data_IF_184606614380
#
_entry.id   IF_184606614380
#
_cell.length_a   1.000
_cell.length_b   1.000
_cell.length_c   1.000
_cell.angle_alpha   90.00
_cell.angle_beta   90.00
_cell.angle_gamma   90.00
#
_symmetry.space_group_name_H-M   'P 1'
#
loop_
_entity.id
_entity.type
_entity.pdbx_description
1 polymer ?
#
# COMPACT_ATOMS: atom_id res chain seq x y z
N UNK A 1 28.93 25.44 -17.97
CA UNK A 1 27.68 25.94 -17.34
C UNK A 1 26.96 26.50 -16.83
N UNK A 2 26.10 27.56 -16.36
CA UNK A 2 25.66 28.39 -16.18
C UNK A 2 24.42 28.01 -14.72
N UNK A 3 25.19 28.26 -13.48
CA UNK A 3 23.96 27.92 -12.72
C UNK A 3 22.93 29.18 -12.53
N UNK A 4 21.54 29.55 -12.58
CA UNK A 4 20.96 30.28 -13.08
C UNK A 4 19.67 30.57 -11.37
N UNK A 5 20.12 29.94 -11.25
CA UNK A 5 18.68 29.59 -9.67
C UNK A 5 19.65 29.27 -8.49
N UNK A 6 19.26 29.11 -7.46
CA UNK A 6 19.61 28.20 -5.84
C UNK A 6 19.00 28.94 -4.67
N UNK A 7 18.42 28.09 -3.59
CA UNK A 7 17.57 28.41 -2.70
C UNK A 7 17.43 27.00 -1.78
N UNK A 8 16.09 27.82 -0.64
CA UNK A 8 16.26 26.52 -0.12
C UNK A 8 14.66 25.96 0.18
N UNK A 9 14.48 24.95 0.19
CA UNK A 9 12.68 24.59 -0.27
C UNK A 9 12.24 25.04 1.15
N UNK A 10 12.74 25.21 2.46
CA UNK A 10 12.15 25.74 3.56
C UNK A 10 11.23 27.28 3.29
N UNK A 11 11.83 27.68 2.15
CA UNK A 11 11.23 29.64 1.92
C UNK A 11 10.31 29.19 0.42
N UNK A 12 10.88 28.22 -0.34
CA UNK A 12 10.42 28.51 -1.66
C UNK A 12 9.72 26.97 -1.83
N UNK A 13 8.36 26.80 -2.20
CA UNK A 13 8.08 24.99 -2.53
C UNK A 13 8.23 25.07 -3.83
N UNK A 14 8.67 23.80 -4.04
CA UNK A 14 8.86 23.07 -5.34
C UNK A 14 8.07 23.26 -6.45
N UNK A 15 6.51 23.40 -6.32
CA UNK A 15 5.76 23.73 -7.07
C UNK A 15 6.00 25.20 -7.44
N UNK A 16 6.44 25.95 -6.87
CA UNK A 16 6.63 27.74 -6.69
C UNK A 16 8.26 27.87 -7.92
N UNK A 17 9.35 26.86 -7.72
CA UNK A 17 10.19 26.92 -8.30
C UNK A 17 10.10 26.03 -9.70
N UNK A 18 9.15 24.84 -9.80
CA UNK A 18 8.62 24.61 -11.25
C UNK A 18 7.82 25.27 -11.97
N UNK A 19 7.23 26.41 -11.84
CA UNK A 19 6.13 27.05 -12.02
C UNK A 19 6.90 28.58 -12.71
N UNK A 20 8.15 28.67 -12.00
CA UNK A 20 8.71 29.72 -12.68
C UNK A 20 9.80 29.37 -13.90
N UNK A 21 10.02 28.04 -13.54
CA UNK A 21 11.10 27.53 -14.79
C UNK A 21 10.04 27.21 -16.26
N UNK A 22 8.81 26.99 -15.77
CA UNK A 22 7.45 26.72 -16.80
C UNK A 22 7.46 27.88 -17.53
N UNK A 23 6.97 29.18 -16.32
CA UNK A 23 7.20 30.66 -17.31
C UNK A 23 8.14 31.32 -18.20
N UNK A 24 9.11 30.92 -17.39
CA UNK A 24 10.59 31.05 -18.36
C UNK A 24 10.93 30.50 -19.51
N UNK A 25 9.99 29.21 -20.03
CA UNK A 25 10.24 28.40 -20.81
C UNK A 25 12.08 27.66 -20.81
N UNK A 26 12.35 27.55 -19.48
CA UNK A 26 13.46 27.63 -19.27
C UNK A 26 14.46 25.78 -19.32
N UNK A 27 15.55 25.85 -20.32
CA UNK A 27 15.94 24.58 -20.52
C UNK A 27 16.97 24.12 -19.82
N UNK A 28 17.44 23.19 -19.16
CA UNK A 28 18.27 22.60 -17.89
C UNK A 28 17.96 21.67 -16.90
N UNK A 29 18.56 22.05 -16.01
CA UNK A 29 18.48 20.45 -15.00
C UNK A 29 18.43 21.51 -14.04
N UNK A 30 17.21 20.93 -12.78
CA UNK A 30 17.20 21.30 -11.79
C UNK A 30 17.23 20.31 -10.73
N UNK A 31 18.19 20.05 -9.85
CA UNK A 31 18.61 18.97 -9.14
C UNK A 31 18.07 19.68 -7.38
N UNK A 32 17.61 18.64 -7.06
CA UNK A 32 16.85 18.86 -5.81
C UNK A 32 17.87 17.79 -4.56
N UNK A 33 17.87 18.48 -3.00
CA UNK A 33 18.90 17.48 -2.62
C UNK A 33 18.38 17.97 -0.96
N UNK A 34 17.79 16.95 -0.55
CA UNK A 34 17.71 16.78 0.78
C UNK A 34 18.55 15.57 1.85
N UNK A 35 18.46 15.76 3.29
CA UNK A 35 19.71 14.93 3.88
C UNK A 35 20.03 13.55 3.09
N UNK A 36 18.90 12.29 2.50
CA UNK A 36 18.85 11.51 2.52
C UNK A 36 18.51 11.01 0.89
N UNK A 37 18.48 12.03 0.01
CA UNK A 37 17.84 11.95 -1.38
C UNK A 37 17.86 13.06 -2.30
N UNK A 38 18.36 12.69 -3.38
CA UNK A 38 18.71 13.68 -4.41
C UNK A 38 17.85 13.22 -5.48
N UNK A 39 16.93 14.45 -6.00
CA UNK A 39 16.61 14.45 -7.82
C UNK A 39 16.71 14.90 -8.58
N UNK A 40 17.10 14.90 -9.84
CA UNK A 40 17.28 15.66 -10.79
C UNK A 40 16.04 15.42 -11.76
N UNK A 41 15.65 16.58 -11.93
CA UNK A 41 14.74 16.90 -13.48
C UNK A 41 15.06 17.53 -14.38
N UNK A 42 15.15 17.36 -15.51
CA UNK A 42 15.64 17.72 -16.76
C UNK A 42 14.04 18.52 -17.55
N UNK A 43 14.73 19.82 -17.87
CA UNK A 43 13.34 20.52 -18.84
C UNK A 43 14.20 20.85 -20.34
N UNK A 44 13.39 20.91 -21.10
CA UNK A 44 13.27 21.19 -22.45
C UNK A 44 12.05 22.64 -22.49
N UNK A 45 12.67 24.07 -22.73
CA UNK A 45 11.44 24.87 -23.06
C UNK A 45 10.70 24.82 -21.84
N UNK A 46 10.40 24.20 -20.77
CA UNK A 46 10.16 24.82 -19.95
C UNK A 46 9.43 23.19 -18.82
N UNK A 47 9.13 22.46 -20.53
CA UNK A 47 8.74 21.22 -19.66
C UNK A 47 9.53 20.07 -19.35
N UNK A 48 9.37 19.17 -18.45
CA UNK A 48 10.01 18.36 -18.24
C UNK A 48 10.31 17.01 -19.05
N UNK A 49 11.22 16.61 -19.59
CA UNK A 49 12.07 15.40 -20.47
C UNK A 49 11.97 14.27 -19.61
N UNK A 50 12.82 14.30 -18.78
CA UNK A 50 13.46 13.36 -17.74
C UNK A 50 13.59 13.88 -16.52
N UNK A 51 13.95 12.56 -15.33
CA UNK A 51 13.79 12.51 -14.09
C UNK A 51 14.48 11.41 -13.51
N UNK A 52 14.97 11.65 -12.19
CA UNK A 52 16.12 10.74 -12.09
C UNK A 52 15.96 10.70 -10.38
N UNK A 53 15.81 10.21 -9.29
CA UNK A 53 15.81 10.15 -8.19
C UNK A 53 16.39 9.09 -7.12
N UNK A 54 17.25 9.14 -5.99
CA UNK A 54 17.94 8.11 -5.86
C UNK A 54 16.83 7.18 -4.85
N UNK A 55 15.83 7.67 -4.43
CA UNK A 55 14.63 6.85 -4.08
C UNK A 55 13.90 6.03 -4.70
N UNK A 56 14.60 4.64 -4.14
CA UNK A 56 14.32 3.09 -5.03
C UNK A 56 12.47 2.83 -5.46
N UNK A 57 12.00 2.83 -4.39
CA UNK A 57 10.67 2.98 -5.46
C UNK A 57 10.05 3.54 -6.63
N UNK A 58 10.53 4.54 -6.62
CA UNK A 58 10.30 5.77 -7.60
C UNK A 58 11.32 5.05 -9.27
N UNK A 59 11.61 4.17 -9.37
CA UNK A 59 12.64 3.43 -10.08
C UNK A 59 11.65 2.72 -10.96
N UNK A 60 12.11 2.59 -12.33
CA UNK A 60 11.19 1.80 -13.03
C UNK A 60 11.08 0.35 -12.67
N UNK A 61 12.33 -0.40 -12.20
CA UNK A 61 11.60 -1.79 -11.99
C UNK A 61 11.05 -2.33 -10.49
N UNK A 62 11.03 -0.66 -9.04
CA UNK A 62 10.34 -1.05 -8.17
C UNK A 62 8.78 -1.24 -8.61
N UNK A 63 8.47 0.33 -9.63
CA UNK A 63 7.37 0.85 -10.01
C UNK A 63 6.43 -0.45 -10.76
N UNK A 64 7.10 -1.09 -11.82
CA UNK A 64 6.63 -2.13 -12.35
C UNK A 64 6.20 -3.32 -12.09
N UNK A 65 7.09 -3.79 -10.85
CA UNK A 65 6.46 -5.09 -9.95
C UNK A 65 5.35 -4.02 -9.29
N UNK A 66 5.36 -2.94 -8.48
CA UNK A 66 4.39 -2.19 -7.78
C UNK A 66 2.98 -1.91 -8.44
N UNK A 67 3.12 -2.17 -9.95
CA UNK A 67 1.62 -1.90 -10.84
C UNK A 67 1.67 -3.61 -11.28
N UNK A 68 2.06 -4.54 -11.05
CA UNK A 68 1.77 -5.68 -11.04
C UNK A 68 1.80 -6.20 -12.50
N UNK A 69 2.66 -5.05 -13.12
CA UNK A 69 3.34 -5.57 -14.60
C UNK A 69 3.99 -7.05 -14.85
N UNK A 70 5.09 -6.71 -14.18
CA UNK A 70 6.30 -7.95 -13.55
C UNK A 70 6.45 -8.31 -12.33
N UNK A 71 6.95 -9.70 -12.48
CA UNK A 71 7.28 -10.16 -11.03
C UNK A 71 8.39 -9.25 -10.33
N UNK A 72 8.82 -9.45 -9.31
CA UNK A 72 9.85 -9.19 -8.85
C UNK A 72 11.50 -9.90 -9.05
N UNK A 73 11.20 -11.52 -8.96
CA UNK A 73 12.18 -11.88 -9.73
C UNK A 73 12.86 -11.95 -11.29
N UNK A 74 11.34 -11.59 -12.04
CA UNK A 74 12.12 -11.30 -13.24
C UNK A 74 12.77 -9.61 -13.35
N UNK A 75 12.30 -9.00 -12.65
CA UNK A 75 13.52 -7.38 -12.77
C UNK A 75 14.51 -8.14 -12.00
N UNK A 76 14.86 -9.03 -10.99
CA UNK A 76 16.31 -9.51 -10.07
C UNK A 76 16.64 -10.01 -11.25
N UNK A 77 16.42 -10.75 -12.12
CA UNK A 77 17.12 -11.63 -13.48
C UNK A 77 17.77 -10.94 -13.98
N UNK A 78 16.61 -9.37 -14.54
CA UNK A 78 17.26 -8.40 -15.29
C UNK A 78 18.15 -7.73 -14.98
N UNK A 79 18.09 -7.46 -14.12
CA UNK A 79 19.43 -6.72 -12.80
C UNK A 79 21.12 -7.80 -12.62
N UNK A 80 20.80 -8.87 -13.12
CA UNK A 80 21.57 -10.01 -12.46
C UNK A 80 22.29 -10.35 -13.98
N UNK A 81 21.69 -9.78 -15.33
CA UNK A 81 22.37 -10.16 -16.27
C UNK A 81 24.02 -9.08 -16.81
N UNK A 82 24.77 -9.99 -17.19
CA UNK A 82 26.10 -9.52 -17.04
C UNK A 82 26.43 -8.04 -18.24
N UNK A 83 26.57 -6.83 -16.79
CA UNK A 83 26.77 -5.16 -17.96
C UNK A 83 28.06 -5.48 -18.57
N UNK A 84 27.28 -5.76 -20.13
CA UNK A 84 28.55 -6.03 -21.49
C UNK A 84 27.88 -4.71 -21.76
N UNK A 85 27.80 -3.41 -20.95
CA UNK A 85 27.57 -2.70 -21.71
C UNK A 85 25.75 -1.51 -21.73
N UNK A 86 25.51 -0.71 -21.55
CA UNK A 86 24.24 -0.25 -21.71
C UNK A 86 22.91 -1.24 -21.57
N UNK A 87 22.93 -2.39 -21.16
CA UNK A 87 21.51 -2.63 -20.88
C UNK A 87 21.18 -2.27 -19.17
N UNK A 88 20.03 -1.57 -19.70
CA UNK A 88 18.93 -0.95 -18.23
C UNK A 88 17.74 -1.85 -18.11
N UNK A 89 17.22 -2.26 -17.30
CA UNK A 89 15.44 -2.66 -17.28
C UNK A 89 14.80 -2.50 -18.11
N UNK A 90 14.90 -1.21 -18.35
CA UNK A 90 13.60 -1.27 -19.74
C UNK A 90 14.00 -2.10 -21.27
N UNK A 91 15.60 -1.99 -21.33
CA UNK A 91 15.79 -2.26 -23.08
C UNK A 91 15.97 -4.13 -22.63
N UNK A 92 16.20 -4.94 -21.45
CA UNK A 92 15.94 -5.78 -20.82
C UNK A 92 14.53 -6.52 -21.18
N UNK A 93 13.62 -6.07 -20.79
CA UNK A 93 11.81 -6.04 -20.95
C UNK A 93 11.43 -6.26 -22.29
N UNK A 94 12.17 -5.31 -22.84
CA UNK A 94 12.15 -5.05 -24.77
C UNK A 94 12.40 -6.17 -25.17
N UNK A 95 13.46 -6.67 -25.22
CA UNK A 95 14.15 -7.81 -25.25
C UNK A 95 13.60 -8.94 -25.31
N UNK A 96 13.72 -9.24 -24.06
CA UNK A 96 12.49 -10.71 -23.35
C UNK A 96 11.26 -10.29 -23.56
N UNK A 97 10.34 -9.52 -24.52
CA UNK A 97 8.98 -8.90 -24.91
C UNK A 97 8.44 -9.21 -23.97
N UNK A 98 8.51 -8.91 -22.63
CA UNK A 98 7.68 -8.44 -21.86
C UNK A 98 7.39 -7.03 -21.69
N UNK A 99 7.47 -6.25 -22.33
CA UNK A 99 7.02 -4.78 -23.09
C UNK A 99 7.26 -4.41 -24.05
N UNK A 100 6.13 -3.87 -24.82
CA UNK A 100 6.16 -2.99 -25.88
C UNK A 100 7.28 -1.77 -25.74
N UNK A 101 7.41 -0.78 -26.58
CA UNK A 101 7.63 0.32 -26.50
C UNK A 101 7.28 1.25 -25.99
N UNK A 102 5.73 1.27 -26.59
CA UNK A 102 4.88 2.20 -26.41
C UNK A 102 4.52 2.11 -24.87
N UNK A 103 4.15 0.39 -24.09
CA UNK A 103 4.45 0.53 -22.95
C UNK A 103 5.53 0.96 -22.17
N UNK A 104 6.40 1.08 -22.47
CA UNK A 104 7.96 1.49 -21.42
C UNK A 104 7.63 2.77 -21.63
N UNK A 105 7.52 3.72 -22.47
CA UNK A 105 7.23 5.03 -22.68
C UNK A 105 5.93 5.67 -21.55
N UNK A 106 4.89 4.60 -21.64
CA UNK A 106 4.01 5.29 -20.81
C UNK A 106 4.34 4.90 -19.26
N UNK A 107 5.39 3.96 -19.04
CA UNK A 107 5.49 3.22 -18.05
C UNK A 107 6.39 4.62 -17.30
N UNK A 108 7.58 5.19 -18.57
CA UNK A 108 8.98 5.74 -17.89
C UNK A 108 7.77 7.31 -17.76
N UNK A 109 6.71 7.84 -18.39
CA UNK A 109 5.76 8.81 -18.15
C UNK A 109 5.34 8.63 -16.85
N UNK A 110 4.75 7.35 -16.30
CA UNK A 110 4.39 7.12 -14.85
C UNK A 110 5.22 7.35 -14.05
N UNK A 111 6.67 6.94 -14.34
CA UNK A 111 7.84 7.20 -13.37
C UNK A 111 8.27 8.73 -13.33
N UNK A 112 8.51 9.82 -14.64
CA UNK A 112 8.32 11.25 -14.64
C UNK A 112 7.65 11.77 -13.32
N UNK A 113 6.49 11.74 -13.63
CA UNK A 113 5.06 12.06 -12.77
C UNK A 113 5.49 12.04 -11.04
N UNK A 114 5.78 10.70 -11.00
CA UNK A 114 5.78 10.30 -9.37
C UNK A 114 7.13 10.61 -9.11
N UNK A 115 8.37 10.57 -9.45
CA UNK A 115 9.29 11.68 -9.57
C UNK A 115 9.09 13.31 -8.88
N UNK A 116 8.11 13.97 -9.85
CA UNK A 116 7.69 15.26 -10.17
C UNK A 116 7.33 15.06 -8.65
N UNK A 117 5.69 14.33 -7.99
CA UNK A 117 5.05 14.44 -7.42
C UNK A 117 6.07 14.17 -5.81
N UNK A 118 6.72 13.26 -5.55
CA UNK A 118 7.23 12.56 -4.63
C UNK A 118 7.50 14.40 -3.65
N UNK A 119 8.84 14.83 -5.05
CA UNK A 119 9.35 16.55 -4.40
C UNK A 119 8.74 17.45 -4.20
N UNK A 120 7.53 17.28 -4.21
CA UNK A 120 5.96 18.47 -3.48
C UNK A 120 6.08 18.02 -2.48
N UNK A 121 6.78 17.13 -1.82
CA UNK A 121 6.24 16.85 -0.08
C UNK A 121 7.09 17.15 0.00
N UNK A 122 8.18 17.37 -0.18
CA UNK A 122 9.59 18.08 0.68
C UNK A 122 9.63 19.67 1.01
N UNK A 123 9.88 19.22 2.79
CA UNK A 123 9.59 20.79 3.20
C UNK A 123 10.89 21.55 3.32
N UNK A 124 12.15 20.60 2.97
CA UNK A 124 13.94 20.74 3.73
C UNK A 124 14.17 20.60 2.68
N UNK A 125 15.10 21.40 2.36
CA UNK A 125 16.47 20.85 1.98
C UNK A 125 17.15 22.08 0.39
N UNK A 126 18.05 21.88 -0.43
CA UNK A 126 18.44 22.65 -1.29
C UNK A 126 17.80 22.49 -2.65
N UNK A 127 17.98 23.62 -3.67
CA UNK A 127 17.73 23.06 -5.25
C UNK A 127 18.47 24.35 -5.92
N UNK A 128 18.56 23.97 -6.84
CA UNK A 128 19.88 24.73 -7.87
C UNK A 128 19.23 23.98 -9.38
N UNK A 129 19.51 25.32 -10.32
CA UNK A 129 19.45 25.10 -11.80
C UNK A 129 20.40 25.46 -12.78
N UNK A 130 20.90 24.74 -13.52
CA UNK A 130 21.86 24.92 -14.66
C UNK A 130 21.25 24.65 -15.88
N UNK A 131 21.24 26.16 -16.55
CA UNK A 131 20.87 25.67 -18.21
C UNK A 131 21.52 25.31 -18.94
N UNK A 132 21.35 25.17 -19.66
CA UNK A 132 22.15 24.04 -21.17
C UNK A 132 22.46 22.99 -20.80
N UNK A 133 22.25 22.15 -19.68
CA UNK A 133 22.47 21.11 -19.28
C UNK A 133 21.78 20.03 -19.84
N UNK A 134 22.09 19.05 -21.22
CA UNK A 134 20.91 18.04 -21.78
C UNK A 134 20.39 17.18 -20.70
N UNK A 135 19.89 15.87 -20.73
CA UNK A 135 19.56 14.97 -20.24
C UNK A 135 20.79 13.99 -20.19
N UNK A 136 21.24 13.13 -19.47
CA UNK A 136 22.16 11.89 -19.51
C UNK A 136 22.11 11.42 -21.14
N UNK A 137 23.19 10.76 -21.52
CA UNK A 137 22.95 10.19 -23.54
C UNK A 137 22.28 8.86 -23.17
N UNK A 138 22.12 8.30 -22.29
CA UNK A 138 21.07 7.27 -22.40
C UNK A 138 19.84 7.19 -21.73
N UNK A 139 19.24 8.92 -21.26
CA UNK A 139 18.08 9.00 -21.12
C UNK A 139 16.97 8.48 -22.55
N UNK A 140 15.66 8.29 -22.21
CA UNK A 140 14.86 8.29 -22.92
C UNK A 140 13.91 9.52 -22.54
N UNK A 141 14.23 10.47 -24.02
CA UNK A 141 13.44 11.66 -23.38
C UNK A 141 11.51 12.00 -23.22
N UNK A 142 11.08 12.27 -22.94
CA UNK A 142 9.74 12.02 -23.05
C UNK A 142 9.36 13.61 -23.25
N UNK A 143 7.94 14.02 -23.84
CA UNK A 143 7.40 14.91 -23.74
C UNK A 143 6.27 15.30 -22.68
N UNK A 144 6.00 15.70 -21.70
CA UNK A 144 5.21 15.54 -20.63
C UNK A 144 4.31 17.42 -20.11
N UNK A 145 3.49 18.14 -20.04
CA UNK A 145 3.07 18.84 -20.05
C UNK A 145 3.01 19.21 -18.54
N UNK A 146 3.99 20.42 -17.54
CA UNK A 146 4.31 20.52 -17.02
C UNK A 146 3.40 21.12 -15.87
N UNK A 147 1.74 21.73 -16.17
CA UNK A 147 0.98 22.71 -16.05
C UNK A 147 0.29 21.54 -15.82
N UNK A 148 -0.24 20.14 -16.56
CA UNK A 148 -0.53 19.07 -15.87
C UNK A 148 -0.40 18.59 -14.62
N UNK A 149 0.79 18.31 -14.71
CA UNK A 149 1.55 17.69 -13.91
C UNK A 149 1.53 18.61 -12.30
N UNK A 150 1.58 19.66 -12.59
CA UNK A 150 1.43 21.18 -11.71
C UNK A 150 0.05 20.72 -10.84
N UNK A 151 -0.80 20.65 -11.71
CA UNK A 151 -2.50 20.75 -11.02
C UNK A 151 -2.48 19.57 -10.22
N UNK A 152 -1.92 18.50 -10.79
CA UNK A 152 -2.62 16.97 -10.55
C UNK A 152 -1.78 16.63 -9.39
N UNK A 153 -0.23 17.28 -8.96
CA UNK A 153 0.58 17.12 -7.79
C UNK A 153 0.19 18.13 -7.32
N UNK A 154 -0.38 19.49 -6.63
CA UNK A 154 -1.07 20.20 -5.77
C UNK A 154 -2.42 19.12 -5.56
N UNK A 155 -3.25 18.99 -6.65
CA UNK A 155 -4.89 18.03 -6.02
C UNK A 155 -4.32 16.93 -5.16
N UNK A 156 -2.81 16.38 -5.12
CA UNK A 156 -2.61 15.11 -4.55
C UNK A 156 -2.01 15.73 -3.48
N UNK A 157 -1.24 17.14 -3.39
CA UNK A 157 -1.33 17.15 -2.19
C UNK A 157 -2.13 17.48 -1.13
N UNK A 158 -3.14 18.20 -1.50
CA UNK A 158 -4.40 18.68 -0.96
C UNK A 158 -5.43 17.52 -1.08
N UNK A 159 -5.28 16.47 -1.04
CA UNK A 159 -6.45 15.23 -0.65
C UNK A 159 -4.94 14.26 0.05
N UNK A 160 -4.11 14.64 0.16
CA UNK A 160 -3.03 13.83 1.46
C UNK A 160 -3.62 14.73 2.40
N UNK A 161 -3.54 15.87 2.36
CA UNK A 161 -3.33 17.15 3.52
C UNK A 161 -5.18 16.43 4.30
N UNK A 162 -5.95 16.79 3.84
CA UNK A 162 -7.27 16.02 4.28
C UNK A 162 -7.25 14.54 4.42
N UNK A 163 -6.96 13.86 3.98
CA UNK A 163 -6.80 12.22 4.45
C UNK A 163 -6.29 12.37 5.53
N UNK A 164 -4.66 12.85 6.08
CA UNK A 164 -4.06 13.05 7.34
C UNK A 164 -4.86 13.63 8.56
N UNK A 165 -5.95 14.37 8.56
CA UNK A 165 -7.11 14.59 9.45
C UNK A 165 -7.55 13.18 9.77
N UNK A 166 -8.25 12.43 9.25
CA UNK A 166 -8.73 11.19 9.13
C UNK A 166 -7.59 10.10 9.70
N UNK A 167 -6.47 9.61 9.29
CA UNK A 167 -6.03 8.92 9.12
C UNK A 167 -4.41 9.27 9.33
N UNK A 168 -4.04 10.09 10.68
CA UNK A 168 -2.62 10.67 10.87
C UNK A 168 -1.74 9.71 11.14
N UNK A 169 -1.92 8.38 11.33
CA UNK A 169 -0.79 7.41 11.70
C UNK A 169 -1.38 6.08 10.44
N UNK A 170 -0.50 5.74 9.87
CA UNK A 170 -0.84 4.79 9.26
C UNK A 170 -0.65 3.78 9.76
N UNK A 171 -0.11 3.08 10.95
CA UNK A 171 -0.21 2.06 11.88
C UNK A 171 -1.49 1.70 12.65
N UNK A 172 -2.80 3.13 12.31
CA UNK A 172 -3.82 2.81 12.87
C UNK A 172 -5.02 1.45 12.24
N UNK A 173 -5.97 0.96 12.48
CA UNK A 173 -6.54 0.22 12.10
C UNK A 173 -7.84 0.50 11.68
N UNK A 174 -8.57 -0.07 11.27
CA UNK A 174 -9.78 0.19 10.79
C UNK A 174 -10.81 -0.96 10.91
N UNK A 175 -11.61 -0.83 11.33
CA UNK A 175 -12.96 -1.84 11.78
C UNK A 175 -14.11 -1.97 10.69
N UNK A 176 -14.52 -2.89 10.67
CA UNK A 176 -15.84 -3.15 9.86
C UNK A 176 -16.89 -2.81 11.10
N UNK A 177 -18.02 -1.24 10.73
CA UNK A 177 -19.31 -1.08 11.38
C UNK A 177 -20.21 -1.91 11.00
N UNK A 178 -20.81 -3.15 12.37
CA UNK A 178 -21.88 -4.20 12.47
C UNK A 178 -23.12 -3.22 13.10
N UNK A 179 -23.88 -2.61 11.64
CA UNK A 179 -25.13 -1.84 12.53
C UNK A 179 -26.22 -2.46 11.51
N UNK A 180 -26.98 -3.24 12.05
CA UNK A 180 -27.98 -3.62 11.19
C UNK A 180 -29.41 -3.05 11.17
N UNK A 181 -29.46 -1.42 11.51
CA UNK A 181 -29.97 -0.35 10.43
C UNK A 181 -29.54 0.07 9.18
N UNK A 182 -28.47 -0.16 8.60
CA UNK A 182 -28.08 0.11 7.40
C UNK A 182 -28.00 -0.90 6.48
N UNK A 183 -28.71 -1.65 6.84
CA UNK A 183 -29.16 -2.94 5.59
C UNK A 183 -30.60 -3.11 5.13
N UNK A 184 -30.89 -1.71 4.86
CA UNK A 184 -32.57 -1.29 4.38
C UNK A 184 -32.50 -1.04 3.01
N UNK A 185 -31.07 -0.84 2.44
CA UNK A 185 -30.84 -0.05 1.09
C UNK A 185 -29.91 -1.57 0.88
N UNK A 186 -29.66 -2.17 -0.30
CA UNK A 186 -28.62 -2.12 -1.13
C UNK A 186 -27.73 -1.54 -1.54
N UNK A 187 -25.96 -1.72 -0.67
CA UNK A 187 -25.47 -1.65 -0.34
C UNK A 187 -24.70 -1.44 -1.87
N UNK A 188 -24.21 -0.57 -3.00
CA UNK A 188 -23.63 -0.68 -3.84
C UNK A 188 -22.45 -0.27 -3.89
N UNK A 189 -21.64 -0.95 -4.05
CA UNK A 189 -20.06 -0.38 -3.94
C UNK A 189 -19.26 -1.10 -5.46
N UNK A 190 -17.69 -0.19 -5.80
CA UNK A 190 -17.51 -0.86 -6.55
C UNK A 190 -16.42 -2.00 -6.47
N UNK A 191 -15.76 -2.70 -7.54
CA UNK A 191 -14.92 -3.98 -6.85
C UNK A 191 -13.58 -3.26 -6.14
N UNK A 192 -13.10 -2.31 -5.92
CA UNK A 192 -12.17 -1.93 -5.50
C UNK A 192 -12.32 -1.11 -4.28
N UNK A 193 -13.45 -0.80 -4.26
CA UNK A 193 -14.02 -0.54 -2.94
C UNK A 193 -14.05 -1.80 -1.91
N UNK A 194 -15.15 -2.93 -2.47
CA UNK A 194 -15.26 -4.35 -2.04
C UNK A 194 -13.70 -4.83 -1.52
N UNK A 195 -13.03 -4.47 -2.31
CA UNK A 195 -11.64 -4.97 -1.81
C UNK A 195 -10.87 -5.00 -1.10
N UNK A 196 -10.62 -3.22 -1.09
CA UNK A 196 -10.25 -2.67 0.79
C UNK A 196 -10.88 -3.11 1.36
N UNK A 197 -12.11 -3.48 1.56
CA UNK A 197 -13.18 -3.35 2.63
C UNK A 197 -13.08 -5.04 2.97
N UNK A 198 -12.89 -5.72 2.22
CA UNK A 198 -12.62 -7.19 2.82
C UNK A 198 -11.31 -7.10 3.89
N UNK A 199 -10.38 -6.09 3.77
CA UNK A 199 -8.99 -5.94 4.79
C UNK A 199 -9.25 -5.55 5.49
N UNK A 200 -9.99 -5.02 5.84
CA UNK A 200 -10.24 -4.33 7.15
C UNK A 200 -11.04 -5.44 8.06
N UNK A 201 -9.79 -6.01 9.07
CA UNK A 201 -10.62 -6.38 10.02
C UNK A 201 -9.80 -6.01 11.51
N UNK A 202 -10.21 -4.95 11.68
CA UNK A 202 -9.71 -4.17 12.78
C UNK A 202 -8.48 -4.14 13.60
N UNK A 203 -7.43 -5.36 12.73
CA UNK A 203 -6.15 -5.64 13.59
C UNK A 203 -5.20 -5.09 12.43
N UNK A 204 -5.52 -4.86 10.98
CA UNK A 204 -4.06 -5.25 10.22
C UNK A 204 -4.50 -3.26 10.32
N UNK A 205 -3.05 -2.81 10.11
CA UNK A 205 -2.32 -1.38 9.78
C UNK A 205 -3.03 -1.01 8.85
N UNK A 206 -3.74 0.08 8.43
CA UNK A 206 -3.86 1.02 7.21
C UNK A 206 -2.06 0.39 6.34
N UNK A 207 -1.54 0.66 6.57
CA UNK A 207 0.07 0.31 6.12
C UNK A 207 -0.41 -0.78 5.02
N UNK A 208 -0.94 -2.10 6.09
CA UNK A 208 -0.89 -3.38 5.52
C UNK A 208 -2.17 -3.77 4.25
N UNK A 209 -2.97 -2.62 5.01
CA UNK A 209 -4.23 -2.79 3.98
C UNK A 209 -3.59 -2.18 2.34
N UNK A 210 -2.87 -1.04 2.29
CA UNK A 210 -2.07 -0.28 1.05
C UNK A 210 -1.77 -1.37 0.24
N UNK A 211 -0.73 -2.14 1.08
CA UNK A 211 0.02 -3.08 0.49
C UNK A 211 -0.99 -4.11 -0.05
N UNK A 212 -1.48 -4.72 0.79
CA UNK A 212 -2.20 -5.99 0.51
C UNK A 212 -3.78 -5.68 -0.53
N UNK A 213 -3.96 -4.57 -0.74
CA UNK A 213 -4.97 -3.81 -1.69
C UNK A 213 -4.44 -4.07 -3.26
N UNK A 214 -2.89 -3.61 -3.21
CA UNK A 214 -2.53 -3.66 -4.64
C UNK A 214 -3.26 -2.91 -5.41
N UNK A 215 -3.62 -1.44 -4.88
CA UNK A 215 -4.01 -0.56 -6.06
C UNK A 215 -2.80 0.27 -6.49
N UNK A 216 -2.92 1.23 -7.55
CA UNK A 216 -1.81 1.62 -8.02
C UNK A 216 -1.36 2.13 -6.88
N UNK A 217 -1.31 2.99 -5.87
CA UNK A 217 -0.71 3.81 -5.18
C UNK A 217 -1.35 3.97 -3.54
N UNK A 218 -0.83 4.37 -2.83
CA UNK A 218 -1.23 4.23 -1.05
C UNK A 218 -3.05 5.24 -1.16
N UNK A 219 -1.98 6.86 -2.02
CA UNK A 219 -3.29 7.42 -1.80
C UNK A 219 -4.78 7.19 -2.18
N UNK A 220 -4.81 6.24 -3.08
CA UNK A 220 -5.94 5.53 -3.53
C UNK A 220 -6.72 5.11 -2.85
N UNK A 221 -5.74 4.20 -2.34
CA UNK A 221 -6.36 2.95 -1.13
C UNK A 221 -7.05 3.94 0.03
N UNK A 222 -6.39 4.96 0.74
CA UNK A 222 -6.73 5.59 1.72
C UNK A 222 -8.00 6.57 0.97
N UNK A 223 -8.35 6.71 0.10
CA UNK A 223 -9.08 7.50 -0.31
C UNK A 223 -10.42 6.62 -0.49
N UNK A 224 -10.44 5.71 -1.02
CA UNK A 224 -11.78 4.08 -0.61
C UNK A 224 -11.51 4.21 0.73
N UNK A 225 -11.00 4.02 1.82
CA UNK A 225 -11.14 3.79 3.29
C UNK A 225 -11.56 5.29 3.53
N UNK A 226 -11.58 6.44 3.35
CA UNK A 226 -11.98 7.37 3.64
C UNK A 226 -13.46 7.93 3.10
N UNK A 227 -13.62 7.23 1.72
CA UNK A 227 -15.16 7.08 1.54
C UNK A 227 -15.91 5.46 2.58
N UNK A 228 -15.35 4.98 2.46
CA UNK A 228 -15.88 4.28 3.94
C UNK A 228 -16.42 4.50 4.71
N UNK A 229 -15.30 4.97 5.30
CA UNK A 229 -15.73 5.68 6.54
C UNK A 229 -16.39 6.94 6.94
N UNK A 230 -16.64 7.78 5.65
CA UNK A 230 -17.57 9.04 5.78
C UNK A 230 -19.05 8.28 5.05
N UNK A 231 -19.24 7.12 4.32
CA UNK A 231 -19.77 6.28 4.42
C UNK A 231 -20.30 5.77 5.77
N UNK A 232 -19.75 5.46 6.96
CA UNK A 232 -19.90 4.46 7.96
C UNK A 232 -19.52 3.31 7.83
N UNK A 233 -19.20 2.57 6.84
CA UNK A 233 -19.25 1.12 6.47
C UNK A 233 -17.86 0.72 7.87
N UNK A 234 -16.94 1.77 7.47
CA UNK A 234 -15.86 1.33 8.56
C UNK A 234 -15.71 2.40 9.87
N UNK A 235 -14.74 1.99 10.61
CA UNK A 235 -14.80 3.37 11.66
C UNK A 235 -13.51 3.02 11.66
N UNK A 236 -12.39 4.06 12.39
CA UNK A 236 -11.22 4.17 13.16
C UNK A 236 -10.86 3.82 14.15
N UNK A 237 -10.34 3.15 14.87
CA UNK A 237 -9.69 2.17 15.76
C UNK A 237 -8.13 2.63 15.68
N UNK A 238 -8.02 2.65 17.22
CA UNK A 238 -6.72 2.54 17.57
C UNK A 238 -6.00 0.73 17.60
N UNK A 239 -5.00 0.54 16.41
CA UNK A 239 -4.56 -1.08 16.29
C UNK A 239 -4.97 -1.48 18.08
N UNK A 240 -4.98 -3.12 18.19
CA UNK A 240 -5.34 -3.78 19.34
C UNK A 240 -3.44 -3.43 19.69
N UNK A 241 -3.12 -2.99 21.29
CA UNK A 241 -1.86 -3.24 21.44
C UNK A 241 -1.72 -5.18 21.59
N UNK A 242 -0.85 -4.91 20.79
CA UNK A 242 -0.87 -6.22 20.61
C UNK A 242 -0.61 -7.79 21.85
N UNK A 243 -0.78 -8.38 21.96
CA UNK A 243 -1.49 -9.35 23.15
C UNK A 243 0.48 -9.96 23.11
N UNK A 244 1.09 -9.43 24.32
CA UNK A 244 2.01 -9.51 24.46
C UNK A 244 2.56 -11.36 24.46
N UNK A 245 3.36 -11.99 23.64
CA UNK A 245 3.53 -13.36 23.53
C UNK A 245 4.01 -14.03 24.46
N UNK A 246 3.04 -15.05 25.28
CA UNK A 246 2.78 -15.61 26.67
C UNK A 246 4.74 -16.16 26.90
N UNK A 247 4.78 -15.50 27.92
CA UNK A 247 6.72 -15.67 28.55
C UNK A 247 6.74 -16.81 28.60
N UNK A 248 7.66 -17.47 27.29
CA UNK A 248 8.09 -18.91 27.30
C UNK A 248 9.12 -18.83 28.12
N UNK A 249 9.29 -19.73 29.42
CA UNK A 249 9.82 -20.14 30.63
C UNK A 249 11.37 -21.05 30.03
N UNK A 250 12.08 -19.93 30.06
CA UNK A 250 13.72 -20.14 30.07
C UNK A 250 14.41 -20.59 31.47
N UNK A 251 14.61 -21.83 32.36
CA UNK A 251 14.55 -22.17 33.15
C UNK A 251 16.55 -21.14 32.94
N UNK A 252 16.34 -20.49 34.11
CA UNK A 252 17.98 -20.96 35.02
C UNK A 252 19.18 -20.05 34.66
N UNK A 253 19.46 -18.82 35.02
CA UNK A 253 21.10 -18.97 36.00
C UNK A 253 20.80 -17.60 36.94
N UNK A 254 21.19 -17.37 37.50
CA UNK A 254 21.18 -15.61 38.60
C UNK A 254 22.41 -15.49 38.06
N UNK A 255 22.94 -14.09 37.93
CA UNK A 255 23.36 -13.43 39.40
C UNK A 255 22.82 -11.36 39.26
N UNK A 256 23.11 -11.55 40.72
CA UNK A 256 22.47 -9.82 40.95
C UNK A 256 23.77 -8.76 40.92
N UNK A 257 23.44 -7.57 40.71
CA UNK A 257 24.34 -6.86 41.93
C UNK A 257 23.22 -5.56 41.63
N UNK A 258 22.66 -5.14 42.85
CA UNK A 258 22.01 -4.04 42.94
C UNK A 258 23.33 -2.67 43.86
N UNK A 259 23.02 -1.21 43.67
CA UNK A 259 22.20 -0.17 44.11
C UNK A 259 22.57 1.09 43.24
N UNK A 260 21.56 1.78 42.85
CA UNK A 260 21.09 2.76 43.60
C UNK A 260 22.21 4.15 43.74
N UNK A 261 21.63 5.63 42.94
CA UNK A 261 21.39 6.79 43.38
C UNK A 261 21.43 8.06 42.68
N UNK A 262 19.86 8.58 43.28
CA UNK A 262 19.46 9.50 42.18
C UNK A 262 19.67 10.76 42.72
N UNK A 263 19.88 11.59 41.38
CA UNK A 263 19.86 12.82 41.09
C UNK A 263 19.51 13.85 40.45
N UNK A 264 18.46 14.46 39.48
CA UNK A 264 18.39 14.81 38.42
C UNK A 264 18.88 16.35 38.54
N UNK A 265 19.69 16.88 37.06
CA UNK A 265 20.21 17.99 36.99
C UNK A 265 19.76 18.30 35.43
N UNK A 266 19.71 19.80 35.42
CA UNK A 266 19.07 19.85 34.00
C UNK A 266 20.67 20.62 32.87
N UNK A 267 20.75 20.09 32.26
CA UNK A 267 21.63 20.69 31.47
C UNK A 267 20.84 22.35 30.87
N UNK A 268 21.47 23.17 31.07
CA UNK A 268 21.76 24.52 30.43
C UNK A 268 21.93 24.65 28.98
N UNK A 269 21.11 25.46 27.75
CA UNK A 269 21.10 25.19 26.75
C UNK A 269 22.77 25.57 26.59
N UNK A 270 23.95 24.84 26.01
CA UNK A 270 24.92 25.25 25.09
C UNK A 270 24.44 25.80 23.86
N UNK A 271 24.41 26.98 23.63
CA UNK A 271 24.53 27.54 22.14
C UNK A 271 25.82 26.98 21.80
N UNK A 272 25.26 26.13 20.40
CA UNK A 272 26.63 25.76 19.33
C UNK A 272 26.21 26.49 17.94
N UNK A 273 26.95 27.46 17.90
CA UNK A 273 27.13 28.16 16.23
C UNK A 273 27.72 26.88 15.75
N UNK A 274 27.31 26.43 14.65
CA UNK A 274 27.91 25.35 13.77
C UNK A 274 28.28 26.40 12.28
N UNK A 275 29.83 26.58 12.37
CA UNK A 275 30.25 26.87 11.12
C UNK A 275 30.97 25.75 10.33
N UNK A 276 30.22 25.29 9.14
CA UNK A 276 30.00 24.22 8.39
C UNK A 276 31.63 24.83 7.18
N UNK A 277 32.33 23.73 7.92
CA UNK A 277 33.13 23.31 6.42
C UNK A 277 33.07 22.61 5.40
N UNK A 278 33.18 23.34 3.83
CA UNK A 278 32.88 21.87 2.90
C UNK A 278 33.27 20.50 3.09
N UNK A 279 32.63 19.86 3.45
CA UNK A 279 32.67 18.29 3.48
C UNK A 279 33.76 17.86 2.03
N UNK A 280 34.99 17.22 2.35
CA UNK A 280 35.83 16.55 1.47
C UNK A 280 35.04 15.26 0.80
N UNK A 281 35.38 15.16 -0.93
CA UNK A 281 34.67 14.15 -1.93
C UNK A 281 34.93 12.96 -0.86
N UNK A 282 33.64 12.36 -0.98
CA UNK A 282 34.33 10.49 -0.57
C UNK A 282 32.88 9.81 -0.74
N UNK A 283 31.66 10.49 -0.02
CA UNK A 283 31.41 9.14 0.54
C UNK A 283 29.45 9.92 0.38
N UNK A 284 29.25 10.33 -0.43
CA UNK A 284 27.31 10.22 -1.30
C UNK A 284 27.23 9.64 -2.48
N UNK A 285 26.19 8.78 -2.51
CA UNK A 285 25.97 8.83 -3.93
C UNK A 285 25.53 9.46 -4.72
N UNK A 286 25.85 10.13 -5.78
CA UNK A 286 25.36 10.92 -6.99
C UNK A 286 24.73 10.13 -7.26
N UNK A 287 23.66 11.21 -7.64
CA UNK A 287 22.29 10.82 -8.97
C UNK A 287 22.61 10.89 -9.86
N UNK A 288 23.98 10.19 -10.35
CA UNK A 288 24.40 10.48 -11.42
C UNK A 288 25.20 8.64 -11.39
N UNK A 289 25.24 8.13 -10.35
CA UNK A 289 24.89 6.55 -10.17
C UNK A 289 23.57 6.09 -9.87
N UNK A 290 22.58 6.28 -10.38
CA UNK A 290 21.39 5.58 -10.28
C UNK A 290 21.12 4.51 -11.46
N UNK A 291 21.94 3.31 -10.46
CA UNK A 291 22.14 2.11 -11.25
C UNK A 291 21.66 1.15 -10.34
N UNK A 292 20.87 0.44 -10.97
CA UNK A 292 20.37 -0.72 -10.52
C UNK A 292 21.98 -1.48 -9.31
N UNK A 293 21.70 -1.29 -8.59
CA UNK A 293 22.47 -2.20 -7.53
C UNK A 293 22.11 -2.22 -6.57
N UNK A 294 22.14 -2.90 -5.77
CA UNK A 294 21.81 -3.81 -4.04
C UNK A 294 20.56 -3.19 -3.64
N UNK A 295 19.50 -3.91 -4.15
CA UNK A 295 18.58 -4.73 -3.75
C UNK A 295 19.18 -6.52 -2.99
N UNK A 296 19.90 -6.48 -2.22
CA UNK A 296 19.51 -7.87 -0.89
C UNK A 296 19.55 -7.21 0.38
N UNK A 297 18.47 -6.94 0.80
CA UNK A 297 18.10 -6.57 2.38
C UNK A 297 17.69 -7.97 2.73
N UNK A 298 18.37 -8.45 3.79
CA UNK A 298 17.86 -9.78 4.90
C UNK A 298 16.71 -9.72 5.43
N UNK A 299 16.22 -8.11 5.44
CA UNK A 299 14.60 -7.73 6.03
C UNK A 299 13.41 -8.16 4.98
N UNK A 300 13.52 -8.55 3.95
CA UNK A 300 12.79 -8.86 2.95
C UNK A 300 12.68 -10.47 3.30
N UNK A 301 13.48 -11.37 3.44
CA UNK A 301 13.11 -12.61 4.10
C UNK A 301 12.32 -12.70 5.00
N UNK A 302 12.53 -11.75 6.19
CA UNK A 302 11.66 -11.69 7.63
C UNK A 302 10.15 -11.56 6.79
N UNK A 303 9.55 -11.06 5.92
CA UNK A 303 8.41 -10.57 5.65
C UNK A 303 7.54 -11.95 5.19
N UNK A 304 7.92 -12.70 4.38
CA UNK A 304 7.79 -13.86 3.65
C UNK A 304 7.17 -14.87 4.16
N UNK A 305 7.46 -15.38 5.58
CA UNK A 305 7.40 -16.14 6.32
C UNK A 305 6.23 -16.43 7.12
N UNK A 306 5.39 -15.86 6.69
CA UNK A 306 3.89 -16.06 6.96
C UNK A 306 2.82 -15.57 6.25
N UNK A 307 3.47 -16.35 5.25
CA UNK A 307 1.79 -15.69 3.94
C UNK A 307 0.63 -17.26 4.07
N UNK A 308 -0.15 -16.48 4.98
CA UNK A 308 -1.53 -16.90 4.99
C UNK A 308 -2.55 -16.63 3.61
N UNK A 309 -2.98 -17.25 2.50
CA UNK A 309 -3.78 -16.97 1.62
C UNK A 309 -4.96 -15.79 1.62
N UNK A 310 -4.51 -15.00 1.47
CA UNK A 310 -5.73 -14.05 1.81
C UNK A 310 -6.84 -14.10 1.19
N UNK A 311 -7.91 -14.83 1.63
CA UNK A 311 -8.90 -15.24 0.80
C UNK A 311 -10.15 -14.54 1.10
N UNK A 312 -10.59 -13.20 0.50
CA UNK A 312 -11.90 -12.70 0.62
C UNK A 312 -13.30 -13.56 -0.04
N UNK A 313 -13.96 -13.68 1.29
CA UNK A 313 -15.53 -14.21 1.01
C UNK A 313 -16.28 -13.39 1.08
N UNK A 314 -17.45 -14.10 0.67
CA UNK A 314 -18.74 -13.30 1.36
C UNK A 314 -19.97 -14.70 1.41
N UNK A 315 -20.68 -14.52 2.09
CA UNK A 315 -22.54 -15.95 2.21
C UNK A 315 -23.18 -14.78 1.88
N UNK A 316 -23.75 -15.16 0.68
CA UNK A 316 -25.18 -14.68 0.39
C UNK A 316 -26.28 -15.53 0.62
N UNK A 317 -27.40 -14.65 1.69
CA UNK A 317 -28.49 -15.44 1.65
C UNK A 317 -29.23 -15.23 0.85
N UNK A 318 -30.25 -15.84 -0.29
CA UNK A 318 -30.94 -15.91 -0.77
C UNK A 318 -32.29 -16.07 -0.48
N UNK A 319 -33.21 -14.97 -0.52
CA UNK A 319 -34.51 -15.04 -0.37
C UNK A 319 -35.31 -14.42 -1.21
N UNK A 320 -37.06 -14.74 -1.23
CA UNK A 320 -37.81 -14.19 -2.00
C UNK A 320 -38.25 -12.94 -2.04
N UNK A 321 -37.46 -12.15 -0.83
CA UNK A 321 -37.72 -10.69 -0.61
C UNK A 321 -36.41 -9.78 -1.17
N UNK A 322 -35.35 -10.74 -1.56
CA UNK A 322 -34.17 -10.34 -1.91
C UNK A 322 -32.96 -10.73 -1.20
N UNK A 323 -31.59 -10.83 -1.74
CA UNK A 323 -30.86 -11.01 -1.42
C UNK A 323 -29.97 -10.05 -0.26
N UNK A 324 -29.31 -11.31 0.81
CA UNK A 324 -28.69 -10.71 2.02
C UNK A 324 -27.05 -11.28 2.08
N UNK A 325 -26.20 -10.30 1.96
CA UNK A 325 -24.42 -10.43 1.83
C UNK A 325 -24.19 -10.31 3.03
N UNK A 326 -23.12 -11.26 3.53
CA UNK A 326 -22.53 -11.30 4.56
C UNK A 326 -20.77 -11.53 4.63
N UNK A 327 -20.28 -10.24 4.97
CA UNK A 327 -18.68 -10.09 4.28
C UNK A 327 -18.32 -11.39 5.42
N UNK A 328 -17.35 -12.32 5.39
CA UNK A 328 -16.55 -13.03 6.15
C UNK A 328 -15.38 -12.51 6.31
N UNK A 329 -14.85 -11.41 7.15
CA UNK A 329 -13.56 -11.22 7.86
C UNK A 329 -13.32 -11.50 8.85
N UNK A 330 -13.97 -12.12 9.89
CA UNK A 330 -13.12 -13.04 11.01
C UNK A 330 -13.10 -14.02 10.87
N UNK A 331 -12.29 -14.59 11.53
CA UNK A 331 -11.86 -16.10 11.95
C UNK A 331 -12.63 -17.11 12.07
N UNK A 332 -14.25 -16.69 12.66
CA UNK A 332 -14.79 -17.09 12.88
C UNK A 332 -16.72 -16.81 12.80
N UNK A 333 -17.78 -17.33 12.63
CA UNK A 333 -18.96 -16.80 12.17
C UNK A 333 -19.98 -18.31 12.83
N UNK A 334 -21.03 -17.84 13.76
CA UNK A 334 -22.15 -18.30 14.34
C UNK A 334 -23.29 -18.33 13.16
N UNK A 335 -24.17 -18.83 12.85
CA UNK A 335 -24.74 -19.17 12.01
C UNK A 335 -26.48 -19.70 12.85
N UNK A 336 -27.23 -18.69 13.03
CA UNK A 336 -28.85 -19.54 13.68
C UNK A 336 -29.85 -18.72 14.10
N UNK A 337 -30.86 -19.36 14.06
CA UNK A 337 -32.23 -18.38 14.40
C UNK A 337 -32.16 -17.41 15.82
N UNK A 338 -31.30 -17.71 16.49
CA UNK A 338 -31.34 -17.18 17.34
C UNK A 338 -30.41 -15.73 17.28
N UNK A 339 -31.27 -14.69 18.02
CA UNK A 339 -30.33 -13.18 17.81
C UNK A 339 -28.63 -12.99 18.28
N UNK A 340 -28.41 -13.89 19.14
CA UNK A 340 -27.17 -14.02 19.60
C UNK A 340 -26.11 -14.48 18.61
N UNK A 341 -26.55 -15.43 17.16
CA UNK A 341 -25.66 -15.37 15.96
C UNK A 341 -24.92 -14.49 15.63
N UNK A 342 -23.83 -14.18 14.48
CA UNK A 342 -23.49 -13.55 13.88
C UNK A 342 -24.04 -13.15 12.53
N UNK A 343 -24.47 -14.43 12.18
CA UNK A 343 -25.30 -14.33 10.75
C UNK A 343 -26.76 -14.67 11.75
N UNK A 344 -27.61 -13.87 11.64
CA UNK A 344 -29.54 -14.39 11.97
C UNK A 344 -29.72 -15.14 10.79
N UNK A 345 -30.63 -16.18 11.04
CA UNK A 345 -31.46 -16.63 10.05
C UNK A 345 -32.85 -16.91 10.34
N UNK A 346 -33.93 -16.41 10.06
CA UNK A 346 -35.04 -16.23 10.38
C UNK A 346 -36.01 -17.27 9.77
N UNK A 347 -35.63 -18.33 10.38
CA UNK A 347 -36.12 -19.80 9.69
C UNK A 347 -36.88 -20.76 10.68
N UNK A 348 -37.75 -21.28 11.41
CA UNK A 348 -38.20 -22.30 12.29
C UNK A 348 -37.59 -24.06 12.15
N UNK A 349 -37.05 -24.01 10.97
CA UNK A 349 -36.22 -25.29 10.72
C UNK A 349 -34.79 -25.31 10.95
N UNK A 350 -34.46 -23.80 10.92
CA UNK A 350 -33.15 -23.77 11.70
C UNK A 350 -33.28 -23.43 13.09
N UNK A 351 -31.90 -24.30 13.84
CA UNK A 351 -31.82 -24.46 15.10
C UNK A 351 -31.01 -23.36 15.75
N UNK A 352 -31.37 -22.68 17.05
CA UNK A 352 -31.26 -21.89 17.44
C UNK A 352 -29.53 -21.12 17.43
N UNK A 353 -28.54 -22.55 17.56
CA UNK A 353 -26.95 -22.13 16.85
C UNK A 353 -27.00 -23.35 15.93
N UNK A 354 -26.93 -23.31 15.07
CA UNK A 354 -26.90 -24.24 13.71
C UNK A 354 -25.80 -24.83 13.20
N UNK A 355 -24.92 -23.63 12.74
CA UNK A 355 -23.24 -23.85 11.97
C UNK A 355 -22.54 -22.79 12.83
N UNK A 356 -21.40 -22.95 12.50
CA UNK A 356 -20.07 -22.36 12.38
C UNK A 356 -19.87 -22.41 11.04
N UNK A 357 -18.41 -21.05 10.87
CA UNK A 357 -17.92 -21.30 9.86
C UNK A 357 -16.66 -20.91 10.48
N UNK A 358 -15.73 -21.41 10.27
CA UNK A 358 -14.13 -21.28 10.35
C UNK A 358 -13.16 -21.01 9.35
N UNK A 359 -12.92 -19.77 9.14
CA UNK A 359 -11.70 -19.31 8.23
C UNK A 359 -10.37 -19.35 8.67
N UNK A 360 -9.66 -20.10 7.47
CA UNK A 360 -8.53 -20.07 8.01
C UNK A 360 -8.10 -19.87 6.07
N UNK A 361 -6.44 -19.50 6.11
CA UNK A 361 -5.45 -19.89 5.40
C UNK A 361 -5.98 -20.66 3.76
N UNK A 362 -6.52 -21.56 4.10
CA UNK A 362 -6.99 -23.11 2.65
C UNK A 362 -8.08 -22.34 2.39
N UNK A 363 -8.73 -21.70 2.97
CA UNK A 363 -10.44 -21.42 2.72
C UNK A 363 -11.45 -21.60 3.78
N UNK A 364 -12.65 -21.41 3.75
CA UNK A 364 -13.55 -21.40 4.32
C UNK A 364 -14.14 -22.29 5.00
N UNK A 365 -14.56 -23.05 6.15
CA UNK A 365 -15.01 -24.73 6.45
C UNK A 365 -16.03 -24.45 7.11
N UNK A 366 -17.33 -24.53 6.83
CA UNK A 366 -18.77 -25.11 7.39
C UNK A 366 -18.55 -26.19 8.27
N UNK A 367 -19.04 -25.66 9.84
CA UNK A 367 -19.37 -26.70 10.75
C UNK A 367 -20.51 -27.01 11.36
N UNK A 368 -21.04 -28.06 11.08
CA UNK A 368 -22.66 -28.23 11.90
C UNK A 368 -22.51 -28.48 13.22
N UNK A 369 -23.37 -27.63 14.29
CA UNK A 369 -23.32 -27.88 15.35
C UNK A 369 -24.42 -28.04 16.19
N UNK A 370 -24.09 -29.48 15.39
CA UNK A 370 -24.81 -30.99 15.84
C UNK A 370 -27.02 -30.29 15.68
N UNK A 371 -27.22 -29.54 14.71
CA UNK A 371 -28.37 -29.62 14.39
C UNK A 371 -30.06 -30.15 14.08
N UNK A 372 -30.77 -30.02 14.27
CA UNK A 372 -32.01 -30.91 14.45
C UNK A 372 -32.01 -31.40 12.95
N UNK A 373 -31.53 -30.54 11.90
CA UNK A 373 -32.22 -30.92 10.60
C UNK A 373 -31.30 -30.83 9.54
N UNK A 374 -29.74 -30.66 9.85
CA UNK A 374 -28.53 -31.12 9.67
C UNK A 374 -28.32 -29.91 8.59
N UNK A 375 -26.88 -29.35 8.50
CA UNK A 375 -26.32 -28.58 7.32
C UNK A 375 -25.87 -29.28 6.23
N UNK A 376 -26.47 -28.55 4.80
CA UNK A 376 -26.35 -29.22 3.42
C UNK A 376 -24.95 -28.33 2.40
N UNK A 377 -24.21 -28.57 1.53
CA UNK A 377 -23.83 -28.43 0.55
C UNK A 377 -24.10 -29.00 -0.65
N UNK A 378 -24.65 -27.86 -1.46
CA UNK A 378 -24.88 -29.01 -2.78
C UNK A 378 -25.51 -29.89 -2.93
N UNK A 379 -26.68 -29.81 -1.92
CA UNK A 379 -27.39 -30.99 -1.88
C UNK A 379 -26.73 -32.29 -0.84
N UNK A 380 -25.54 -32.01 -0.37
CA UNK A 380 -25.17 -33.34 0.28
C UNK A 380 -25.00 -32.95 1.53
N UNK A 381 -25.98 -33.65 3.20
CA UNK A 381 -25.22 -33.65 4.30
C UNK A 381 -24.09 -33.03 4.77
N UNK A 382 -23.85 -32.77 5.34
CA UNK A 382 -22.06 -32.36 6.08
C UNK A 382 -21.97 -32.19 7.19
N UNK A 383 -21.16 -33.03 8.25
CA UNK A 383 -20.84 -32.62 9.79
C UNK A 383 -19.71 -31.22 9.07
N UNK A 384 -18.77 -31.39 8.75
CA UNK A 384 -17.72 -30.24 8.05
C UNK A 384 -17.62 -30.58 7.04
N UNK A 385 -17.53 -29.20 6.14
CA UNK A 385 -17.36 -29.18 4.68
C UNK A 385 -16.23 -28.15 4.46
N UNK A 386 -15.18 -28.11 3.41
CA UNK A 386 -14.54 -26.66 2.80
C UNK A 386 -15.45 -26.18 1.62
N UNK A 387 -15.95 -25.07 2.01
CA UNK A 387 -16.76 -23.87 0.98
C UNK A 387 -16.03 -23.47 -0.34
N UNK A 388 -16.41 -24.00 -1.86
CA UNK A 388 -15.65 -23.72 -2.67
C UNK A 388 -16.55 -22.66 -3.49
N UNK A 389 -16.08 -21.43 -4.14
CA UNK A 389 -17.34 -20.42 -4.86
C UNK A 389 -17.65 -21.05 -5.43
N UNK A 390 -19.09 -20.68 -5.27
CA UNK A 390 -20.66 -21.01 -6.23
C UNK A 390 -21.22 -22.09 -5.48
N UNK A 391 -20.75 -22.06 -4.17
CA UNK A 391 -21.65 -23.66 -3.48
C UNK A 391 -22.99 -23.12 -2.81
N UNK A 392 -23.83 -23.95 -2.72
CA UNK A 392 -25.34 -23.86 -2.42
C UNK A 392 -25.23 -24.13 -0.98
N UNK A 393 -25.23 -23.57 0.31
CA UNK A 393 -25.59 -23.64 1.49
C UNK A 393 -26.97 -24.10 2.19
N UNK A 394 -27.15 -25.46 2.43
CA UNK A 394 -28.88 -24.68 3.12
C UNK A 394 -28.93 -25.79 4.30
N UNK A 395 -29.62 -24.77 4.93
CA UNK A 395 -29.81 -25.01 6.33
C UNK A 395 -31.10 -24.71 6.73
N UNK A 396 -32.43 -25.76 6.82
CA UNK A 396 -33.49 -25.82 7.11
C UNK A 396 -34.14 -25.33 5.74
N UNK A 397 -34.87 -23.90 5.49
CA UNK A 397 -35.67 -23.39 4.22
C UNK A 397 -34.54 -22.13 3.25
N UNK A 398 -33.53 -21.84 4.05
CA UNK A 398 -32.77 -20.96 3.87
C UNK A 398 -31.59 -21.68 2.46
N UNK A 399 -31.51 -21.03 2.11
CA UNK A 399 -30.87 -21.06 0.34
C UNK A 399 -29.05 -19.88 0.69
N UNK A 400 -28.29 -20.39 0.96
CA UNK A 400 -26.93 -19.48 1.01
C UNK A 400 -25.94 -19.75 -0.04
N UNK A 401 -25.36 -19.17 -0.76
CA UNK A 401 -24.36 -19.14 -2.22
C UNK A 401 -23.00 -18.86 -1.15
N UNK A 402 -21.61 -19.36 -1.47
CA UNK A 402 -21.20 -19.05 -0.67
C UNK A 402 -19.75 -18.43 -1.83
N UNK A 403 -19.58 -16.91 -1.89
CA UNK A 403 -18.66 -16.33 -3.12
C UNK A 403 -17.39 -16.37 -2.37
N UNK A 404 -16.46 -16.52 -2.90
CA UNK A 404 -14.86 -16.03 -3.02
C UNK A 404 -14.70 -14.46 -3.89
N UNK A 405 -14.75 -13.81 -3.73
CA UNK A 405 -14.70 -11.92 -3.96
C UNK A 405 -13.16 -12.10 -4.43
N UNK A 406 -12.41 -12.38 -3.73
CA UNK A 406 -10.79 -12.23 -3.94
C UNK A 406 -10.28 -13.88 -3.33
N UNK A 407 -9.07 -14.14 -4.06
CA UNK A 407 -8.13 -14.65 -3.80
C UNK A 407 -7.09 -13.85 -3.84
N UNK A 408 -5.68 -14.07 -2.74
CA UNK A 408 -4.08 -13.46 -3.03
C UNK A 408 -3.87 -15.21 -3.98
N UNK A 409 -2.92 -14.47 -5.15
CA UNK A 409 -2.84 -15.60 -5.58
C UNK A 409 -1.23 -16.65 -4.74
N UNK A 410 -0.97 -18.07 -4.63
CA UNK A 410 -0.49 -18.80 -4.37
C UNK A 410 0.64 -18.50 -5.07
N UNK A 411 2.05 -17.77 -4.27
CA UNK A 411 3.00 -17.60 -5.29
C UNK A 411 3.84 -18.75 -6.04
#
# INVERSE_FOLDING_TARGET
MHKILEGDLARLEVPDVLTFLNMGRRTGVLALEKLDQETKLFFREGNPVYAASTKEDLHLGAMLVRLRKVSADTIDRALSRPRSGRWRVGSVLLADKLLTEPELASFLKVQVSEVIFDTFTWREGLFTFWEKVPPPSTAVTLEMDLQNLLMEGSRRLDERSRLSEVFPDLNMAVEAVTNPERVKHSVTMTPDEWKVYFLVDGRRSLMEICRLAGNPDELSTLQILHHLVKAKFVAVVEPPEDETPVPSVAPGALTTHKFVDGKVAPPTPVGVSVQFQPAQDGARPKAEDDDTKEIVSPKAVQYMANRKTVTASRLVLVTSEGDTSFPLTRDAYTIGRHRNNDIVISDPKVSSFHARIDRSAEGCVLVDLKSRNGSYINGKRIETGLLKTGDEVRMGTARLVYKVDYSAPVS
#
